data_IF_069549468372
#
_entry.id   IF_069549468372
#
_cell.length_a   1.000
_cell.length_b   1.000
_cell.length_c   1.000
_cell.angle_alpha   90.00
_cell.angle_beta   90.00
_cell.angle_gamma   90.00
#
_symmetry.space_group_name_H-M   'P 1'
#
loop_
_entity.id
_entity.type
_entity.pdbx_description
1 polymer ?
#
# COMPACT_ATOMS: atom_id res chain seq x y z
N UNK A 1 24.95 26.10 24.20
CA UNK A 1 24.72 25.45 25.51
C UNK A 1 24.28 24.12 25.50
N UNK A 2 25.35 23.33 26.27
CA UNK A 2 25.55 22.04 25.69
C UNK A 2 25.01 21.33 26.97
N UNK A 3 23.77 20.58 27.02
CA UNK A 3 23.35 19.85 27.81
C UNK A 3 24.14 18.12 27.61
N UNK A 4 24.84 17.61 28.42
CA UNK A 4 24.95 16.65 28.47
C UNK A 4 24.18 15.30 29.32
N UNK A 5 23.66 13.98 27.90
CA UNK A 5 23.07 13.36 28.69
C UNK A 5 23.59 11.91 28.61
N UNK A 6 24.24 11.87 29.44
CA UNK A 6 24.71 9.98 29.89
C UNK A 6 23.59 9.61 30.74
N UNK A 7 22.41 8.83 30.36
CA UNK A 7 21.77 8.44 30.33
C UNK A 7 21.98 6.94 29.55
N UNK A 8 22.46 6.63 29.53
CA UNK A 8 23.24 4.93 28.76
C UNK A 8 22.19 3.80 29.20
N UNK A 9 22.12 3.53 28.15
CA UNK A 9 21.60 1.84 27.65
C UNK A 9 20.72 1.13 28.67
N UNK A 10 19.42 1.20 28.58
CA UNK A 10 18.35 0.56 29.23
C UNK A 10 17.05 0.84 28.81
N UNK A 11 16.89 1.58 27.91
CA UNK A 11 15.35 2.56 27.11
C UNK A 11 15.36 1.56 25.83
N UNK A 12 16.44 1.05 24.57
CA UNK A 12 16.50 0.56 23.88
C UNK A 12 16.00 -1.08 23.64
N UNK A 13 15.81 -1.88 24.67
CA UNK A 13 15.21 -3.23 24.44
C UNK A 13 13.86 -3.38 24.63
N UNK A 14 13.10 -2.32 25.43
CA UNK A 14 11.67 -2.16 25.55
C UNK A 14 11.04 -1.63 24.43
N UNK A 15 11.34 -0.29 23.98
CA UNK A 15 10.61 0.25 22.63
C UNK A 15 11.34 -0.65 21.47
N UNK A 16 11.85 -1.55 21.50
CA UNK A 16 11.49 -2.51 20.28
C UNK A 16 10.71 -3.59 20.37
N UNK A 17 10.21 -3.88 21.28
CA UNK A 17 9.58 -5.23 21.54
C UNK A 17 8.48 -4.67 21.79
N UNK A 18 7.77 -2.94 22.07
CA UNK A 18 6.81 -2.49 22.20
C UNK A 18 6.08 -2.34 20.52
N UNK A 19 7.03 -2.03 19.68
CA UNK A 19 7.25 -1.92 18.07
C UNK A 19 6.35 -3.45 17.91
N UNK A 20 7.35 -4.30 18.19
CA UNK A 20 6.82 -5.74 17.45
C UNK A 20 5.44 -6.03 17.88
N UNK A 21 4.99 -6.21 19.50
CA UNK A 21 3.82 -6.27 19.61
C UNK A 21 2.74 -5.58 18.76
N UNK A 22 3.04 -4.41 19.03
CA UNK A 22 1.71 -3.18 17.89
C UNK A 22 1.96 -3.98 16.71
N UNK A 23 2.80 -4.09 16.01
CA UNK A 23 3.31 -5.11 14.75
C UNK A 23 2.48 -6.27 14.30
N UNK A 24 2.78 -6.88 15.50
CA UNK A 24 2.21 -8.48 14.99
C UNK A 24 0.83 -8.67 15.34
N UNK A 25 0.36 -7.66 16.45
CA UNK A 25 -1.17 -7.45 16.44
C UNK A 25 -1.70 -6.29 14.99
N UNK A 26 -0.56 -5.74 14.33
CA UNK A 26 -1.46 -4.98 13.26
C UNK A 26 -1.11 -5.97 11.56
N UNK A 27 -0.62 -6.77 11.92
CA UNK A 27 -0.49 -8.30 10.97
C UNK A 27 -1.86 -9.20 11.04
N UNK A 28 -1.67 -9.55 12.29
CA UNK A 28 -2.81 -9.93 12.80
C UNK A 28 -4.70 -9.80 12.49
N UNK A 29 -4.47 -8.30 13.27
CA UNK A 29 -6.30 -7.31 12.65
C UNK A 29 -5.96 -7.47 11.07
N UNK A 30 -5.49 -6.84 10.48
CA UNK A 30 -5.44 -7.06 8.95
C UNK A 30 -5.64 -8.35 8.13
N UNK A 31 -5.05 -9.44 8.92
CA UNK A 31 -5.16 -10.91 8.21
C UNK A 31 -6.66 -11.28 9.00
N UNK A 32 -7.32 -10.88 10.19
CA UNK A 32 -8.29 -11.43 11.09
C UNK A 32 -9.47 -10.50 9.83
N UNK A 33 -9.58 -9.84 9.08
CA UNK A 33 -10.06 -8.82 8.83
C UNK A 33 -10.18 -9.54 6.86
N UNK A 34 -8.69 -10.04 6.48
CA UNK A 34 -8.91 -10.60 5.58
C UNK A 34 -9.47 -12.28 5.36
N UNK A 35 -9.91 -12.68 6.62
CA UNK A 35 -11.14 -13.78 6.66
C UNK A 35 -12.25 -13.59 7.09
N UNK A 36 -12.63 -12.14 6.72
CA UNK A 36 -13.88 -12.22 7.20
C UNK A 36 -14.92 -11.46 5.72
N UNK A 37 -15.36 -12.40 5.20
CA UNK A 37 -16.40 -12.36 3.92
C UNK A 37 -17.85 -12.41 4.16
N UNK A 38 -18.90 -11.76 3.86
CA UNK A 38 -20.12 -11.54 4.23
C UNK A 38 -20.36 -12.93 3.18
N UNK A 39 -20.76 -14.34 4.31
CA UNK A 39 -21.78 -15.13 3.18
C UNK A 39 -22.64 -15.03 3.08
N UNK A 40 -23.41 -14.30 2.28
CA UNK A 40 -25.13 -14.96 2.21
C UNK A 40 -25.20 -15.75 0.40
N UNK A 41 -24.53 -16.73 -0.04
CA UNK A 41 -25.35 -17.68 -0.64
C UNK A 41 -24.86 -19.26 -0.33
N UNK A 42 -25.23 -20.24 0.26
CA UNK A 42 -24.52 -21.25 0.31
C UNK A 42 -24.89 -22.23 -0.78
N UNK A 43 -23.76 -22.29 -1.94
CA UNK A 43 -23.66 -23.36 -2.79
C UNK A 43 -22.46 -23.93 -2.46
N UNK A 44 -22.15 -24.91 -2.39
CA UNK A 44 -20.74 -25.60 -1.56
C UNK A 44 -19.45 -25.40 -2.69
N UNK A 45 -18.78 -24.74 -2.05
CA UNK A 45 -17.30 -23.89 -3.00
C UNK A 45 -16.38 -25.52 -2.97
N UNK A 46 -16.16 -26.11 -4.21
CA UNK A 46 -14.96 -27.31 -3.85
C UNK A 46 -13.91 -27.34 -2.84
N UNK A 47 -13.76 -28.87 -3.06
CA UNK A 47 -13.06 -29.18 -1.49
C UNK A 47 -11.62 -28.07 -1.59
N UNK A 48 -10.85 -27.34 -0.18
CA UNK A 48 -9.97 -26.32 -0.85
C UNK A 48 -8.74 -27.56 -0.90
N UNK A 49 -8.29 -26.56 -1.92
CA UNK A 49 -7.13 -27.70 -2.63
C UNK A 49 -5.93 -27.57 -1.61
N UNK A 50 -5.51 -28.41 -1.14
CA UNK A 50 -4.35 -28.65 -0.12
C UNK A 50 -3.22 -28.07 -0.30
N UNK A 51 -3.05 -27.82 -1.76
CA UNK A 51 -1.46 -27.11 -1.71
C UNK A 51 -1.78 -26.03 -3.18
N UNK A 52 -0.76 -24.83 -2.84
CA UNK A 52 -0.95 -23.62 -4.07
C UNK A 52 0.07 -24.01 -5.00
N UNK A 53 -0.61 -23.72 -6.57
CA UNK A 53 0.10 -24.03 -7.45
C UNK A 53 0.71 -23.01 -7.76
N UNK A 54 2.01 -23.14 -8.47
CA UNK A 54 2.77 -22.40 -9.22
C UNK A 54 2.71 -21.06 -10.02
N UNK A 55 1.21 -21.19 -10.35
CA UNK A 55 0.31 -20.08 -11.18
C UNK A 55 -0.27 -19.04 -9.77
N UNK A 56 -0.45 -19.60 -8.67
CA UNK A 56 -1.22 -18.80 -7.76
C UNK A 56 0.14 -18.65 -6.90
N UNK A 57 1.43 -18.86 -6.46
CA UNK A 57 2.17 -18.53 -5.75
C UNK A 57 3.05 -17.27 -6.83
N UNK A 58 2.76 -17.57 -7.80
CA UNK A 58 3.41 -16.45 -9.02
C UNK A 58 2.63 -14.91 -8.99
N UNK A 59 1.38 -15.78 -9.07
CA UNK A 59 0.49 -14.01 -8.87
C UNK A 59 0.35 -13.35 -7.32
N UNK A 60 0.79 -14.26 -6.28
CA UNK A 60 1.09 -13.41 -5.15
C UNK A 60 2.10 -12.50 -5.29
N UNK A 61 2.98 -13.39 -5.32
CA UNK A 61 4.79 -12.43 -5.79
C UNK A 61 4.52 -11.49 -6.43
N UNK A 62 3.54 -11.83 -7.27
CA UNK A 62 3.61 -10.32 -8.26
C UNK A 62 2.95 -9.25 -7.78
N UNK A 63 1.79 -9.21 -7.12
CA UNK A 63 1.18 -8.41 -6.46
C UNK A 63 1.81 -7.75 -5.35
N UNK A 64 2.84 -8.55 -4.60
CA UNK A 64 3.10 -8.23 -3.86
C UNK A 64 4.25 -7.35 -4.07
N UNK A 65 4.88 -7.98 -5.28
CA UNK A 65 5.86 -7.23 -5.81
C UNK A 65 5.48 -5.86 -6.18
N UNK A 66 4.70 -5.73 -6.73
CA UNK A 66 4.22 -4.23 -7.22
C UNK A 66 3.78 -3.27 -6.38
N UNK A 67 3.03 -3.42 -5.09
CA UNK A 67 2.75 -2.67 -4.17
C UNK A 67 3.69 -2.24 -3.22
N UNK A 68 4.57 -3.40 -3.25
CA UNK A 68 5.94 -3.03 -2.58
C UNK A 68 6.96 -2.11 -3.16
N UNK A 69 6.69 -2.14 -4.53
CA UNK A 69 7.70 -1.58 -5.85
C UNK A 69 6.91 0.10 -5.70
N UNK A 70 5.99 0.05 -5.89
CA UNK A 70 5.00 1.61 -5.73
C UNK A 70 5.27 2.38 -4.01
N UNK A 71 5.45 1.71 -2.95
CA UNK A 71 6.02 2.83 -2.01
C UNK A 71 7.57 2.50 -2.06
N UNK A 72 8.19 1.39 -2.23
CA UNK A 72 9.58 1.69 -2.49
C UNK A 72 10.12 3.06 -3.35
N UNK A 73 9.33 2.85 -4.34
CA UNK A 73 9.34 4.54 -5.59
C UNK A 73 8.84 5.77 -4.94
N UNK A 74 7.81 5.58 -4.04
CA UNK A 74 7.39 6.63 -3.72
C UNK A 74 8.22 7.33 -2.64
N UNK A 75 8.87 6.46 -1.81
CA UNK A 75 10.00 7.13 -0.64
C UNK A 75 11.50 7.50 -1.30
N UNK A 76 11.90 6.84 -2.82
CA UNK A 76 13.20 7.39 -3.85
C UNK A 76 12.73 8.82 -4.01
N UNK A 77 11.37 8.82 -4.55
CA UNK A 77 11.15 10.48 -4.66
C UNK A 77 10.97 11.25 -3.72
N UNK A 78 10.23 10.84 -2.47
CA UNK A 78 10.86 11.65 -1.16
C UNK A 78 12.30 12.15 -0.79
N UNK A 79 12.67 11.22 -0.31
CA UNK A 79 14.40 10.94 -0.45
C UNK A 79 15.03 11.86 -1.13
N UNK A 80 14.55 11.93 -2.39
CA UNK A 80 15.41 12.47 -3.54
C UNK A 80 15.05 13.86 -3.52
N UNK A 81 14.06 14.02 -3.40
CA UNK A 81 13.59 15.92 -3.34
C UNK A 81 14.05 16.52 -2.45
N UNK A 82 13.45 16.05 -0.74
CA UNK A 82 14.39 16.09 0.22
C UNK A 82 16.10 16.49 0.24
N UNK A 83 16.91 15.77 -0.31
CA UNK A 83 18.04 15.63 -0.26
C UNK A 83 18.74 16.49 -1.16
N UNK A 84 17.98 16.67 -2.42
CA UNK A 84 18.19 17.15 -3.62
C UNK A 84 19.26 16.19 -4.15
N UNK A 85 19.33 14.84 -4.74
CA UNK A 85 19.71 13.95 -5.14
C UNK A 85 19.29 13.92 -6.70
N UNK A 86 20.18 14.33 -7.79
CA UNK A 86 19.57 14.15 -9.40
C UNK A 86 19.12 12.94 -10.06
N UNK A 87 18.39 12.62 -9.30
CA UNK A 87 18.01 11.07 -10.26
C UNK A 87 16.72 11.40 -9.97
N UNK A 88 15.40 12.08 -9.92
CA UNK A 88 14.31 12.63 -9.95
C UNK A 88 13.72 11.82 -11.23
N UNK A 89 14.36 11.76 -12.72
CA UNK A 89 13.74 11.22 -13.68
C UNK A 89 13.87 9.80 -13.94
N UNK A 90 14.68 9.33 -12.93
CA UNK A 90 15.07 7.95 -13.39
C UNK A 90 13.85 7.26 -12.60
N UNK A 91 13.38 8.11 -11.08
CA UNK A 91 12.77 7.36 -10.52
C UNK A 91 11.23 7.58 -10.62
N UNK A 92 10.63 8.89 -11.38
CA UNK A 92 9.69 8.90 -11.96
C UNK A 92 9.11 7.95 -12.96
N UNK A 93 10.31 7.27 -13.70
CA UNK A 93 9.97 6.80 -14.77
C UNK A 93 9.94 5.01 -14.17
N UNK A 94 10.77 4.56 -12.75
CA UNK A 94 9.78 3.31 -12.36
C UNK A 94 8.90 4.02 -11.61
N UNK A 95 8.12 4.85 -11.00
CA UNK A 95 7.30 4.86 -10.58
C UNK A 95 6.03 4.85 -11.35
N UNK A 96 5.91 5.65 -12.27
CA UNK A 96 4.68 5.33 -13.14
C UNK A 96 4.74 4.13 -14.39
N UNK A 97 5.93 3.76 -14.32
CA UNK A 97 5.86 2.27 -15.12
C UNK A 97 5.13 1.45 -14.16
N UNK A 98 4.78 1.19 -12.89
CA UNK A 98 4.20 0.72 -12.22
C UNK A 98 1.97 0.41 -12.42
N UNK A 99 1.76 1.72 -12.63
CA UNK A 99 0.23 1.65 -13.08
C UNK A 99 -0.19 0.28 -14.21
N UNK A 100 1.12 0.76 -15.42
CA UNK A 100 0.93 0.07 -16.66
C UNK A 100 0.93 -1.30 -16.26
N UNK A 101 2.13 -1.52 -15.48
CA UNK A 101 2.03 -3.40 -15.19
C UNK A 101 1.09 -3.59 -14.47
N UNK A 102 0.73 -2.51 -13.35
CA UNK A 102 -0.76 -3.36 -12.67
C UNK A 102 -1.83 -3.72 -13.44
N UNK A 103 -1.96 -2.37 -14.80
CA UNK A 103 -3.20 -2.70 -15.55
C UNK A 103 -2.89 -4.41 -16.75
N UNK A 104 -1.57 -4.25 -17.00
CA UNK A 104 -1.15 -5.57 -17.53
C UNK A 104 -1.81 -6.97 -16.93
N UNK A 105 -1.29 -6.70 -15.41
CA UNK A 105 -1.54 -7.85 -14.65
C UNK A 105 -2.91 -7.99 -14.40
N UNK A 106 -4.11 -7.19 -14.20
CA UNK A 106 -5.37 -7.05 -13.79
C UNK A 106 -6.16 -7.10 -14.97
N UNK A 107 -5.39 -6.69 -16.71
CA UNK A 107 -6.22 -6.88 -18.05
C UNK A 107 -6.90 -8.50 -18.19
N UNK A 108 -5.93 -9.90 -17.98
CA UNK A 108 -6.49 -10.69 -18.30
C UNK A 108 -7.79 -11.31 -17.28
N UNK A 109 -7.87 -10.62 -15.89
CA UNK A 109 -9.43 -11.50 -15.65
C UNK A 109 -10.15 -10.86 -15.40
N UNK A 110 -9.84 -9.12 -16.01
CA UNK A 110 -10.99 -8.36 -15.61
C UNK A 110 -10.73 -7.17 -17.35
N UNK A 111 -10.39 -7.66 -18.21
CA UNK A 111 -10.84 -6.92 -19.31
C UNK A 111 -9.87 -5.85 -18.80
N UNK A 112 -9.86 -5.03 -20.16
CA UNK A 112 -9.33 -3.95 -20.57
C UNK A 112 -9.58 -2.52 -20.04
N UNK A 113 -11.08 -2.52 -19.76
CA UNK A 113 -11.94 -1.30 -19.35
C UNK A 113 -11.62 -1.18 -17.96
N UNK A 114 -11.92 -1.89 -17.16
CA UNK A 114 -11.47 -2.21 -15.63
C UNK A 114 -10.07 -1.75 -15.07
N UNK A 115 -8.59 -2.66 -15.78
CA UNK A 115 -7.44 -2.42 -15.39
C UNK A 115 -6.68 -1.03 -16.35
N UNK A 116 -7.37 -0.51 -17.13
CA UNK A 116 -7.48 0.82 -17.54
C UNK A 116 -7.70 1.82 -16.39
N UNK A 117 -8.65 1.84 -16.36
CA UNK A 117 -9.42 3.01 -15.24
C UNK A 117 -8.39 2.70 -13.56
N UNK A 118 -8.11 1.58 -13.37
CA UNK A 118 -7.17 1.01 -12.06
C UNK A 118 -6.10 1.89 -12.16
N UNK A 119 -5.31 1.90 -13.56
CA UNK A 119 -3.87 2.33 -13.96
C UNK A 119 -4.09 3.90 -13.68
N UNK A 120 -5.33 4.33 -14.32
CA UNK A 120 -5.41 5.98 -14.07
C UNK A 120 -5.86 6.83 -12.56
N UNK A 121 -6.37 5.77 -11.64
CA UNK A 121 -6.36 6.50 -10.83
C UNK A 121 -5.06 6.35 -9.99
N UNK A 122 -4.28 5.13 -10.24
CA UNK A 122 -2.93 5.24 -9.54
C UNK A 122 -1.80 6.19 -10.24
N UNK A 123 -1.95 6.35 -11.28
CA UNK A 123 -1.29 7.64 -11.52
C UNK A 123 -1.26 8.73 -11.29
N UNK A 124 -2.99 9.17 -10.74
CA UNK A 124 -3.68 10.74 -10.70
C UNK A 124 -2.91 10.80 -9.05
N UNK A 125 -3.08 9.69 -8.28
CA UNK A 125 -2.76 9.10 -6.75
C UNK A 125 -0.93 9.55 -6.69
N UNK A 126 -0.20 9.17 -7.51
CA UNK A 126 1.35 9.60 -7.30
C UNK A 126 1.45 10.80 -7.79
N UNK A 127 0.55 11.19 -8.60
CA UNK A 127 0.93 13.16 -9.29
C UNK A 127 0.16 13.79 -8.01
N UNK A 128 -0.65 13.57 -6.85
CA UNK A 128 -1.00 13.94 -5.42
C UNK A 128 -0.37 13.78 -4.68
N UNK A 129 0.38 12.87 -4.59
CA UNK A 129 1.61 12.85 -3.72
C UNK A 129 2.56 13.53 -4.14
N UNK A 130 2.89 13.30 -5.25
CA UNK A 130 4.19 14.11 -5.59
C UNK A 130 4.06 16.12 -5.29
N UNK A 131 2.76 16.29 -5.38
CA UNK A 131 2.11 17.63 -5.24
C UNK A 131 2.26 17.45 -3.65
N UNK A 132 1.73 16.80 -2.66
CA UNK A 132 1.96 16.83 -1.35
C UNK A 132 3.71 17.15 -0.82
N UNK A 133 3.98 16.36 -1.73
CA UNK A 133 5.66 15.91 -0.90
C UNK A 133 6.46 17.39 -1.08
N UNK A 134 6.02 18.24 -2.48
CA UNK A 134 6.27 19.41 -3.09
C UNK A 134 6.31 20.20 -1.81
N UNK A 135 4.94 20.57 -1.59
CA UNK A 135 4.41 21.86 -0.73
C UNK A 135 4.84 21.42 1.02
N UNK A 136 4.86 20.19 1.16
CA UNK A 136 5.59 20.02 2.61
C UNK A 136 7.01 20.39 2.52
N UNK A 137 7.88 20.40 1.63
CA UNK A 137 9.50 20.75 1.58
C UNK A 137 9.43 22.91 1.69
N UNK A 138 8.21 22.77 0.83
CA UNK A 138 7.99 24.52 0.55
C UNK A 138 7.20 25.24 2.00
N UNK A 139 6.96 24.45 2.59
CA UNK A 139 6.18 25.10 3.58
C UNK A 139 4.99 25.49 3.27
N UNK A 140 4.43 24.74 2.47
CA UNK A 140 2.73 25.59 1.63
C UNK A 140 2.18 24.45 2.84
N UNK A 141 1.56 24.65 3.41
CA UNK A 141 0.45 24.05 4.24
C UNK A 141 -1.08 23.66 3.62
N UNK A 142 -1.02 24.69 2.79
CA UNK A 142 -2.99 25.12 2.02
C UNK A 142 -2.94 23.98 0.64
N UNK A 143 -1.32 24.08 -0.11
CA UNK A 143 -1.84 23.10 -1.01
C UNK A 143 -1.13 21.61 -0.27
N UNK A 144 -0.92 21.10 0.60
CA UNK A 144 -0.45 20.38 1.14
C UNK A 144 -2.34 19.30 1.86
N UNK A 145 -2.71 20.75 2.16
CA UNK A 145 -3.96 20.17 2.94
C UNK A 145 -5.18 19.53 1.61
N UNK A 146 -5.11 20.09 0.80
CA UNK A 146 -5.71 20.38 -0.50
C UNK A 146 -5.28 19.03 -1.13
N UNK A 147 -3.87 18.37 -1.45
CA UNK A 147 -3.22 17.56 -1.73
C UNK A 147 -3.70 15.90 -0.70
N UNK A 148 -3.24 16.60 0.34
CA UNK A 148 -3.89 15.08 1.02
C UNK A 148 -5.79 14.66 1.19
N UNK A 149 -6.84 15.90 1.01
CA UNK A 149 -7.61 15.43 0.74
C UNK A 149 -7.72 14.75 -0.58
N UNK A 150 -6.99 15.47 -1.65
CA UNK A 150 -7.24 14.60 -2.86
C UNK A 150 -7.05 12.99 -2.89
N UNK A 151 -5.94 12.91 -2.30
CA UNK A 151 -4.91 11.59 -1.76
C UNK A 151 -6.10 10.53 -0.98
N UNK A 152 -6.51 10.78 0.03
CA UNK A 152 -8.10 10.12 0.28
C UNK A 152 -9.45 9.73 -0.30
N UNK A 153 -9.49 10.99 -1.23
CA UNK A 153 -10.25 10.65 -2.54
C UNK A 153 -10.17 9.35 -3.05
N UNK A 154 -8.71 9.73 -3.78
CA UNK A 154 -8.74 8.77 -4.52
C UNK A 154 -8.45 6.77 -4.09
N UNK A 155 -8.13 7.01 -2.81
CA UNK A 155 -8.18 5.79 -2.20
C UNK A 155 -9.47 5.39 -2.35
N UNK A 156 -10.73 5.99 -2.13
CA UNK A 156 -12.04 5.71 -2.04
C UNK A 156 -12.40 5.31 -3.87
N UNK A 157 -11.77 6.39 -4.68
CA UNK A 157 -12.46 5.31 -5.93
C UNK A 157 -11.51 4.61 -6.16
N UNK A 158 -10.25 4.18 -6.06
CA UNK A 158 -9.90 2.82 -6.04
C UNK A 158 -10.45 2.09 -5.26
N UNK A 159 -10.83 2.27 -3.91
CA UNK A 159 -11.74 0.82 -4.01
C UNK A 159 -12.37 0.52 -4.07
N UNK A 160 -13.79 1.84 -4.31
CA UNK A 160 -14.80 1.86 -5.03
C UNK A 160 -14.85 0.66 -6.92
N UNK A 161 -13.39 1.12 -7.28
CA UNK A 161 -13.01 0.40 -8.50
C UNK A 161 -12.60 -0.91 -8.36
N UNK A 162 -11.98 -1.51 -7.38
CA UNK A 162 -11.73 -2.76 -7.11
C UNK A 162 -13.21 -3.58 -6.85
N UNK A 163 -13.76 -3.01 -5.91
CA UNK A 163 -14.80 -3.93 -5.68
C UNK A 163 -15.79 -3.95 -6.53
N UNK A 164 -15.92 -3.22 -7.82
CA UNK A 164 -16.80 -3.32 -8.89
C UNK A 164 -16.33 -4.44 -9.63
N UNK A 165 -15.29 -4.53 -9.64
CA UNK A 165 -14.44 -5.37 -10.75
C UNK A 165 -14.30 -6.79 -10.55
N UNK A 166 -14.36 -7.04 -9.14
CA UNK A 166 -14.40 -8.04 -8.39
C UNK A 166 -15.38 -8.40 -6.92
N UNK A 167 -16.25 -9.75 -6.99
CA UNK A 167 -17.06 -9.78 -6.20
C UNK A 167 -16.23 -10.26 -4.76
N UNK A 168 -15.51 -10.67 -5.27
CA UNK A 168 -14.50 -11.22 -3.94
C UNK A 168 -13.64 -10.08 -3.21
N UNK A 169 -13.94 -8.95 -3.70
CA UNK A 169 -13.30 -7.38 -3.22
C UNK A 169 -14.35 -6.25 -2.36
N UNK A 170 -13.92 -7.03 -1.01
CA UNK A 170 -14.77 -5.84 -0.55
C UNK A 170 -14.07 -4.19 -0.42
N UNK A 171 -15.30 -3.70 -0.99
CA UNK A 171 -15.13 -1.60 -1.21
C UNK A 171 -14.59 -1.41 0.32
N UNK A 172 -15.00 -1.80 1.55
CA UNK A 172 -14.98 -1.51 3.10
C UNK A 172 -13.15 -1.88 3.47
N UNK A 173 -13.29 -3.05 2.72
CA UNK A 173 -11.22 -3.78 3.18
C UNK A 173 -10.73 -3.05 2.12
N UNK A 174 -11.08 -2.62 1.04
CA UNK A 174 -10.14 -1.81 0.30
C UNK A 174 -9.98 -0.66 0.55
N UNK A 175 -11.40 0.60 1.57
CA UNK A 175 -10.99 1.65 1.48
C UNK A 175 -9.61 1.41 3.08
N UNK A 176 -9.88 0.73 3.79
CA UNK A 176 -9.77 0.80 5.44
C UNK A 176 -7.94 -0.08 5.06
N UNK A 177 -7.78 -0.77 4.13
CA UNK A 177 -6.05 -1.06 3.45
C UNK A 177 -5.67 0.53 2.72
N UNK A 178 -6.23 0.63 2.05
CA UNK A 178 -5.66 1.66 1.26
C UNK A 178 -5.73 3.22 1.80
N UNK A 179 -5.99 3.42 2.75
CA UNK A 179 -6.51 4.99 3.92
C UNK A 179 -5.15 4.80 4.55
N UNK A 180 -4.53 3.52 5.25
CA UNK A 180 -3.08 3.73 5.74
C UNK A 180 -1.73 4.30 5.04
N UNK A 181 -1.95 4.25 3.43
CA UNK A 181 -1.29 4.73 2.61
C UNK A 181 -0.92 6.22 3.25
N UNK A 182 -1.99 7.19 2.80
CA UNK A 182 -1.66 8.70 2.67
C UNK A 182 -0.89 9.06 4.22
N UNK A 183 -1.71 7.78 5.42
CA UNK A 183 -1.30 8.83 6.60
C UNK A 183 0.20 8.34 6.88
N UNK A 184 0.49 7.06 6.58
CA UNK A 184 2.10 6.78 6.58
C UNK A 184 2.77 7.50 5.62
N UNK A 185 2.53 7.88 4.25
CA UNK A 185 3.64 8.36 3.63
C UNK A 185 3.60 10.09 4.52
N UNK A 186 2.81 11.07 4.64
CA UNK A 186 2.76 12.21 5.48
C UNK A 186 3.95 11.98 6.53
N UNK A 187 3.47 11.20 7.57
CA UNK A 187 4.29 11.44 8.55
C UNK A 187 5.39 10.73 8.58
N UNK A 188 5.76 10.09 7.41
CA UNK A 188 7.24 9.18 6.69
C UNK A 188 8.28 10.95 5.98
N UNK A 189 7.35 11.74 5.72
CA UNK A 189 7.66 12.91 4.80
C UNK A 189 8.28 13.91 5.94
N UNK A 190 7.35 14.17 6.96
CA UNK A 190 7.22 15.34 7.75
C UNK A 190 8.77 14.53 9.04
N UNK A 191 8.60 13.48 9.17
CA UNK A 191 9.68 12.03 9.97
C UNK A 191 11.42 12.53 9.28
N UNK A 192 11.57 12.59 7.64
CA UNK A 192 12.51 13.03 6.83
C UNK A 192 12.98 14.51 6.85
N UNK A 193 11.75 15.40 7.03
CA UNK A 193 11.97 16.42 7.06
C UNK A 193 12.51 17.50 8.29
N UNK A 194 12.14 16.56 9.48
CA UNK A 194 12.51 16.63 10.93
C UNK A 194 13.87 15.86 11.28
N UNK A 195 14.36 15.67 10.23
CA UNK A 195 15.41 13.87 10.50
C UNK A 195 15.35 13.27 12.24
N UNK A 196 13.84 12.89 12.16
CA UNK A 196 13.53 11.94 12.97
C UNK A 196 13.75 10.29 12.35
N UNK A 197 14.87 9.99 11.98
CA UNK A 197 15.36 8.84 11.44
C UNK A 197 15.11 7.63 11.82
N UNK A 198 15.15 7.55 12.95
CA UNK A 198 14.87 6.16 13.84
C UNK A 198 13.14 6.08 13.74
N UNK A 199 12.20 7.32 14.05
CA UNK A 199 11.11 6.77 13.46
C UNK A 199 10.49 7.05 11.93
N UNK A 200 11.12 7.56 11.47
CA UNK A 200 11.17 7.13 9.78
C UNK A 200 11.12 6.32 9.43
N UNK A 201 12.80 5.10 9.80
CA UNK A 201 12.75 4.01 9.61
C UNK A 201 11.73 2.99 9.98
N UNK A 202 11.19 3.01 11.39
CA UNK A 202 9.71 2.72 11.77
C UNK A 202 8.27 2.66 10.84
N UNK A 203 8.27 3.96 10.67
CA UNK A 203 7.47 3.99 9.61
C UNK A 203 7.73 3.38 7.94
N UNK A 204 8.85 3.25 7.78
CA UNK A 204 9.27 2.75 6.69
C UNK A 204 8.80 1.11 6.49
N UNK A 205 9.13 0.33 7.85
CA UNK A 205 9.11 -1.11 8.60
C UNK A 205 7.58 -1.63 8.00
N UNK A 206 6.70 -0.27 8.55
CA UNK A 206 5.41 -0.31 8.47
C UNK A 206 4.94 -0.35 7.31
N UNK A 207 5.17 0.53 6.12
CA UNK A 207 4.69 0.56 4.63
C UNK A 207 5.18 -0.60 4.02
N UNK A 208 6.22 -1.40 3.95
CA UNK A 208 6.71 -2.30 3.42
C UNK A 208 5.74 -3.36 3.59
N UNK A 209 5.51 -3.81 4.93
CA UNK A 209 4.52 -5.06 5.23
C UNK A 209 3.20 -4.75 4.60
N UNK A 210 2.88 -3.46 5.25
CA UNK A 210 1.18 -2.95 4.86
C UNK A 210 1.33 -3.50 2.93
N UNK A 211 2.23 -3.38 2.49
CA UNK A 211 2.26 -3.24 0.59
C UNK A 211 2.18 -4.86 0.96
N UNK A 212 2.59 -5.83 1.45
CA UNK A 212 2.28 -6.72 1.66
C UNK A 212 1.21 -7.55 1.59
N UNK A 213 0.48 -6.53 2.23
CA UNK A 213 -0.97 -7.08 3.04
C UNK A 213 -1.67 -6.74 1.61
N UNK A 214 -1.35 -5.61 0.92
CA UNK A 214 -2.41 -5.46 -0.20
C UNK A 214 -2.42 -6.73 -1.07
N UNK A 215 -0.82 -6.35 -1.53
CA UNK A 215 -1.17 -7.28 -2.42
C UNK A 215 -1.72 -8.81 -2.23
N UNK A 216 -1.10 -9.53 -0.68
CA UNK A 216 -2.46 -10.85 -0.62
C UNK A 216 -3.62 -10.51 -0.69
N UNK A 217 -4.03 -9.11 0.00
CA UNK A 217 -5.54 -9.19 -0.43
C UNK A 217 -5.51 -9.18 -2.12
N UNK A 218 -5.12 -8.24 -2.73
CA UNK A 218 -5.24 -8.32 -4.27
C UNK A 218 -4.97 -9.80 -5.03
N UNK A 219 -3.82 -10.47 -4.47
CA UNK A 219 -3.95 -11.76 -5.34
C UNK A 219 -5.39 -13.17 -4.60
N UNK A 220 -5.55 -12.92 -3.38
CA UNK A 220 -6.71 -13.52 -3.03
C UNK A 220 -8.12 -13.30 -3.69
N UNK A 221 -7.99 -12.05 -3.74
CA UNK A 221 -9.50 -11.83 -4.86
C UNK A 221 -9.66 -12.59 -5.89
N UNK A 222 -8.27 -12.14 -6.62
CA UNK A 222 -8.28 -12.84 -8.04
C UNK A 222 -8.48 -14.42 -8.13
N UNK A 223 -7.49 -14.61 -7.10
CA UNK A 223 -7.52 -16.53 -6.89
C UNK A 223 -8.75 -17.18 -7.00
N UNK A 224 -10.07 -16.09 -5.94
CA UNK A 224 -11.40 -16.64 -6.14
C UNK A 224 -11.92 -15.96 -6.84
N UNK A 225 -11.73 -15.17 -7.61
CA UNK A 225 -12.72 -15.12 -9.17
C UNK A 225 -12.08 -16.16 -10.03
N UNK A 226 -11.18 -16.27 -10.17
CA UNK A 226 -10.66 -17.32 -11.26
C UNK A 226 -11.41 -18.76 -11.28
N UNK A 227 -11.53 -18.93 -10.02
CA UNK A 227 -11.69 -20.59 -9.68
C UNK A 227 -13.19 -20.38 -9.60
N UNK A 228 -14.17 -20.99 -10.27
CA UNK A 228 -15.20 -20.74 -10.10
C UNK A 228 -15.80 -21.69 -9.39
N UNK A 229 -16.70 -21.27 -8.39
CA UNK A 229 -17.44 -22.22 -7.33
C UNK A 229 -18.40 -23.11 -8.45
N UNK A 230 -18.07 -24.31 -8.55
CA UNK A 230 -19.24 -24.88 -9.73
C UNK A 230 -20.50 -25.24 -8.49
N UNK A 231 -21.32 -24.43 -8.84
CA UNK A 231 -23.07 -24.24 -8.35
C UNK A 231 -23.87 -25.43 -9.67
N UNK A 232 -24.14 -25.94 -9.49
CA UNK A 232 -25.13 -27.31 -10.59
C UNK A 232 -26.50 -26.13 -10.83
#
# INVERSE_FOLDING_TARGET
MFIDYKMSRKCTEDHKMEGLLNHAAYYAAANQNLNQYPNQNQGACPSPEKYITYGQMNLINDFRTLWRDLVIWMRSYQVSMITGFSNIDAINKRLYHIPEIFKEKLQPFFGVEHAERFAQLLDMYIVKFQILVNAQISGDPQTADAATVDLYRFVEEVADCLARCNPFWSKDQWQYLLNNLPGMSIRENIALLEQEYDKELDIRDRMLKHALILGDYMAQGVMHYIVPCQGK
#
